data_IF_905372286688
#
_entry.id   IF_905372286688
#
_cell.length_a   1.000
_cell.length_b   1.000
_cell.length_c   1.000
_cell.angle_alpha   90.00
_cell.angle_beta   90.00
_cell.angle_gamma   90.00
#
_symmetry.space_group_name_H-M   'P 1'
#
loop_
_entity.id
_entity.type
_entity.pdbx_description
1 polymer ?
#
# COMPACT_ATOMS: atom_id res chain seq x y z
N UNK A 1 7.33 -13.84 3.65
CA UNK A 1 7.91 -15.19 3.45
C UNK A 1 7.70 -15.95 1.92
N UNK A 2 8.95 -16.70 1.83
CA UNK A 2 9.19 -17.21 0.36
C UNK A 2 8.52 -18.38 0.28
N UNK A 3 7.17 -18.13 -0.40
CA UNK A 3 6.48 -19.31 -0.45
C UNK A 3 7.23 -20.76 -1.91
N UNK A 4 8.47 -20.32 -2.02
CA UNK A 4 9.04 -20.64 -3.78
C UNK A 4 8.98 -20.42 -4.36
N UNK A 5 9.64 -20.27 -5.83
CA UNK A 5 10.29 -19.54 -6.73
C UNK A 5 11.67 -19.38 -6.42
N UNK A 6 12.41 -19.05 -8.07
CA UNK A 6 14.10 -18.92 -8.06
C UNK A 6 14.40 -17.36 -7.06
N UNK A 7 13.90 -16.48 -7.05
CA UNK A 7 13.84 -15.11 -6.18
C UNK A 7 14.04 -15.91 -4.89
N UNK A 8 14.96 -15.29 -4.31
CA UNK A 8 15.42 -15.18 -2.85
C UNK A 8 14.57 -14.14 -1.85
N UNK A 9 13.63 -13.23 -2.42
CA UNK A 9 12.89 -12.04 -2.00
C UNK A 9 11.45 -12.96 -1.46
N UNK A 10 11.19 -12.04 -0.53
CA UNK A 10 9.70 -12.21 -0.28
C UNK A 10 8.38 -11.97 -1.34
N UNK A 11 7.62 -12.67 -1.43
CA UNK A 11 6.60 -13.43 -2.78
C UNK A 11 5.12 -13.65 -1.89
N UNK A 12 5.02 -13.60 -0.58
CA UNK A 12 3.77 -13.74 -0.10
C UNK A 12 4.03 -13.20 1.31
N UNK A 13 3.57 -11.94 1.60
CA UNK A 13 3.79 -10.97 2.99
C UNK A 13 2.00 -11.22 3.23
N UNK A 14 1.99 -11.42 4.34
CA UNK A 14 -0.09 -11.15 5.64
C UNK A 14 0.77 -10.15 6.91
N UNK A 15 0.16 -9.23 7.13
CA UNK A 15 0.39 -8.41 8.22
C UNK A 15 -0.79 -8.25 8.46
N UNK A 16 -0.93 -8.37 9.71
CA UNK A 16 -2.42 -7.61 10.88
C UNK A 16 -1.71 -6.55 11.49
N UNK A 17 -2.52 -5.45 11.70
CA UNK A 17 -2.18 -4.50 12.63
C UNK A 17 -3.36 -3.65 13.30
N UNK A 18 -2.91 -3.36 14.95
CA UNK A 18 -3.62 -2.45 15.37
C UNK A 18 -3.18 -0.94 15.42
N UNK A 19 -4.04 0.14 15.25
CA UNK A 19 -3.86 1.89 15.38
C UNK A 19 -3.95 2.37 17.10
N UNK A 20 -2.92 3.22 17.83
CA UNK A 20 -2.90 3.68 18.84
C UNK A 20 -4.88 4.22 18.91
N UNK A 21 -5.67 4.81 17.60
CA UNK A 21 -7.32 4.98 17.56
C UNK A 21 -7.64 3.40 17.56
N UNK A 22 -7.48 2.20 18.29
CA UNK A 22 -8.02 0.75 18.50
C UNK A 22 -8.92 0.83 16.64
N UNK A 23 -8.07 1.14 15.48
CA UNK A 23 -8.36 0.72 14.00
C UNK A 23 -7.63 -0.78 13.69
N UNK A 24 -8.32 -1.75 13.43
CA UNK A 24 -7.65 -2.67 13.28
C UNK A 24 -7.69 -3.19 11.67
N UNK A 25 -6.75 -4.16 11.21
CA UNK A 25 -6.59 -4.34 9.90
C UNK A 25 -6.07 -4.85 9.83
N UNK A 26 -5.70 -5.70 8.51
CA UNK A 26 -4.64 -6.79 7.80
C UNK A 26 -4.77 -6.76 5.98
N UNK A 27 -3.60 -6.92 5.81
CA UNK A 27 -2.78 -6.62 4.62
C UNK A 27 -2.31 -8.30 3.86
N UNK A 28 -2.75 -7.93 2.94
CA UNK A 28 -1.37 -9.61 2.11
C UNK A 28 -1.29 -8.90 0.90
N UNK A 29 -0.25 -8.99 0.70
CA UNK A 29 0.94 -9.23 -0.57
C UNK A 29 0.75 -10.43 -1.11
N UNK A 30 0.70 -11.04 -2.10
CA UNK A 30 0.81 -12.14 -2.87
C UNK A 30 1.45 -12.03 -4.46
N UNK A 31 2.73 -12.16 -4.46
CA UNK A 31 3.23 -12.27 -5.53
C UNK A 31 3.20 -13.22 -6.56
N UNK A 32 3.14 -14.58 -5.66
CA UNK A 32 2.69 -15.40 -6.72
C UNK A 32 1.67 -16.13 -6.75
N UNK A 33 0.57 -15.37 -6.57
CA UNK A 33 -1.27 -15.48 -7.00
C UNK A 33 -1.28 -15.90 -8.58
N UNK A 34 -1.61 -17.26 -8.68
CA UNK A 34 -2.57 -17.45 -10.03
C UNK A 34 -3.15 -16.03 -10.57
N UNK A 35 -4.55 -15.77 -9.82
CA UNK A 35 -5.35 -14.68 -10.47
C UNK A 35 -5.02 -13.64 -9.58
N UNK A 36 -5.18 -11.96 -10.42
CA UNK A 36 -4.88 -10.68 -9.77
C UNK A 36 -5.66 -10.33 -9.37
N UNK A 37 -5.46 -10.11 -8.28
CA UNK A 37 -6.28 -9.26 -6.94
C UNK A 37 -5.66 -7.99 -6.43
N UNK A 38 -6.50 -7.04 -7.04
CA UNK A 38 -6.40 -5.66 -6.30
C UNK A 38 -7.85 -4.65 -5.43
N UNK A 39 -7.83 -5.28 -3.88
CA UNK A 39 -8.81 -4.98 -2.96
C UNK A 39 -8.61 -4.12 -1.90
N UNK A 40 -8.87 -3.15 -1.94
CA UNK A 40 -8.94 -2.37 -0.27
C UNK A 40 -10.33 -2.33 0.09
N UNK A 41 -10.83 -2.51 1.26
CA UNK A 41 -12.12 -2.56 2.19
C UNK A 41 -11.34 -1.80 3.15
N UNK A 42 -12.49 -0.82 3.47
CA UNK A 42 -12.53 -0.18 4.73
C UNK A 42 -13.58 0.02 5.38
N UNK A 43 -13.87 -0.55 6.64
CA UNK A 43 -15.28 -0.92 7.41
C UNK A 43 -15.31 0.29 8.18
N UNK A 44 -16.53 0.70 8.29
CA UNK A 44 -16.28 1.77 9.16
C UNK A 44 -18.40 1.29 9.76
N UNK A 45 -18.57 1.99 11.21
CA UNK A 45 -19.96 2.52 11.70
C UNK A 45 -20.78 2.31 10.91
N UNK A 46 -20.68 3.04 9.25
CA UNK A 46 -22.10 3.50 8.32
C UNK A 46 -22.03 2.77 7.20
N UNK A 47 -21.13 1.99 7.79
CA UNK A 47 -21.26 0.90 5.57
C UNK A 47 -19.53 0.90 5.74
N UNK A 48 -19.19 0.29 4.70
CA UNK A 48 -17.87 0.06 4.10
C UNK A 48 -17.65 0.73 2.37
N UNK A 49 -16.60 1.15 2.26
CA UNK A 49 -15.87 1.64 1.27
C UNK A 49 -15.07 0.56 0.63
N UNK A 50 -14.81 0.03 -0.77
CA UNK A 50 -14.05 -0.91 -1.78
C UNK A 50 -13.43 0.18 -2.69
N UNK A 51 -12.14 -0.08 -3.07
CA UNK A 51 -11.71 0.60 -3.95
C UNK A 51 -10.27 -0.43 -4.67
N UNK A 52 -9.73 -0.14 -5.78
CA UNK A 52 -8.47 -0.62 -6.20
C UNK A 52 -7.64 0.40 -5.94
N UNK A 53 -5.76 -0.05 -5.73
CA UNK A 53 -4.92 0.74 -5.56
C UNK A 53 -4.42 0.72 -7.33
N UNK A 54 -4.48 -0.06 -8.12
CA UNK A 54 -3.36 -0.08 -8.47
C UNK A 54 -4.30 -1.06 -10.14
N UNK A 55 -5.30 -1.10 -9.85
CA UNK A 55 -6.52 -1.51 -10.97
C UNK A 55 -7.55 -0.58 -11.18
N UNK A 56 -8.65 -0.59 -12.46
CA UNK A 56 -9.53 0.20 -12.77
C UNK A 56 -11.01 -0.43 -11.93
N UNK A 57 -10.94 0.10 -10.86
CA UNK A 57 -12.23 -0.28 -10.29
C UNK A 57 -12.67 1.38 -9.41
N UNK A 58 -13.95 1.48 -9.57
CA UNK A 58 -14.29 2.75 -8.99
C UNK A 58 -14.21 2.53 -7.41
N UNK A 59 -14.31 3.41 -6.49
CA UNK A 59 -14.88 3.58 -5.13
C UNK A 59 -16.25 3.35 -5.28
N UNK A 60 -16.25 2.21 -4.61
CA UNK A 60 -18.01 1.98 -3.90
C UNK A 60 -18.00 2.09 -2.66
N UNK A 61 -19.28 2.89 -2.29
CA UNK A 61 -19.34 3.24 -0.68
C UNK A 61 -20.69 2.77 0.03
N UNK A 62 -21.10 1.38 0.24
CA UNK A 62 -22.27 1.06 1.01
C UNK A 62 -22.75 1.43 2.20
N UNK A 63 -23.81 1.55 2.59
CA UNK A 63 -24.16 1.23 3.59
C UNK A 63 -24.15 0.22 4.63
N UNK A 64 -25.03 0.18 5.81
CA UNK A 64 -24.58 -0.85 6.83
C UNK A 64 -25.30 -1.84 6.33
N UNK A 65 -26.45 -1.33 5.01
CA UNK A 65 -27.43 -2.96 4.69
C UNK A 65 -26.65 -3.29 3.40
N UNK A 66 -25.05 -2.96 2.95
CA UNK A 66 -24.93 -3.25 2.06
C UNK A 66 -25.49 -2.65 0.89
N UNK A 67 -26.31 -1.52 0.71
CA UNK A 67 -26.99 -0.53 -0.50
C UNK A 67 -25.46 0.18 -1.01
N UNK A 68 -25.35 0.25 -2.59
CA UNK A 68 -24.47 1.14 -3.06
C UNK A 68 -25.13 2.73 -2.74
N UNK A 69 -24.60 3.55 -2.05
CA UNK A 69 -25.02 4.68 -1.95
C UNK A 69 -24.24 6.22 -2.54
N UNK A 70 -22.56 5.28 -2.88
CA UNK A 70 -21.76 6.18 -4.04
C UNK A 70 -21.37 5.58 -4.59
N UNK A 71 -21.16 5.90 -6.02
CA UNK A 71 -19.93 4.84 -6.94
C UNK A 71 -19.26 6.10 -7.28
N UNK A 72 -17.97 6.58 -7.16
CA UNK A 72 -17.02 7.12 -8.06
C UNK A 72 -16.25 7.01 -8.82
N UNK A 73 -16.46 7.42 -9.92
CA UNK A 73 -15.62 6.96 -11.62
C UNK A 73 -14.61 7.71 -11.36
N UNK A 74 -12.79 6.93 -11.16
CA UNK A 74 -11.66 7.46 -11.34
C UNK A 74 -11.09 6.95 -12.28
N UNK A 75 -11.03 8.22 -13.41
CA UNK A 75 -10.11 8.24 -14.68
C UNK A 75 -8.94 7.69 -15.01
N UNK A 76 -8.38 7.19 -15.50
CA UNK A 76 -6.89 6.78 -15.71
C UNK A 76 -6.36 8.12 -15.64
N UNK A 77 -5.38 8.37 -15.36
CA UNK A 77 -4.43 9.41 -15.71
C UNK A 77 -3.75 8.89 -16.90
N UNK A 78 -3.36 10.36 -17.80
CA UNK A 78 -2.32 10.26 -18.80
C UNK A 78 -1.02 9.14 -19.01
N UNK A 79 -0.27 9.44 -17.88
CA UNK A 79 0.82 8.46 -16.70
C UNK A 79 0.48 8.19 -15.91
N UNK A 80 0.71 6.99 -15.72
CA UNK A 80 0.17 6.66 -14.20
C UNK A 80 1.19 7.37 -12.92
N UNK A 81 2.16 8.08 -12.80
CA UNK A 81 2.75 8.89 -12.17
C UNK A 81 2.58 10.19 -12.28
N UNK A 82 1.78 11.16 -13.08
CA UNK A 82 1.79 12.19 -13.87
C UNK A 82 1.03 13.14 -12.16
N UNK A 83 -0.18 12.42 -11.82
CA UNK A 83 -0.80 13.24 -10.52
C UNK A 83 0.11 13.77 -9.75
N UNK A 84 0.99 12.51 -9.02
CA UNK A 84 1.93 12.69 -8.18
C UNK A 84 3.21 13.51 -8.29
N UNK A 85 3.67 13.45 -9.40
CA UNK A 85 4.29 14.59 -10.02
C UNK A 85 3.82 15.83 -10.06
N UNK A 86 2.37 16.31 -10.79
CA UNK A 86 2.05 17.51 -10.86
C UNK A 86 1.59 17.75 -8.40
N UNK A 87 1.58 16.48 -8.28
CA UNK A 87 1.54 17.73 -6.77
C UNK A 87 2.69 17.87 -5.90
N UNK A 88 3.88 17.10 -6.02
CA UNK A 88 5.34 17.92 -6.30
C UNK A 88 5.54 19.33 -6.73
N UNK A 89 5.17 19.46 -7.71
CA UNK A 89 5.66 20.80 -8.42
C UNK A 89 4.31 21.84 -8.35
N UNK A 90 3.78 21.83 -7.63
CA UNK A 90 2.13 22.25 -6.93
C UNK A 90 3.29 22.91 -5.47
N UNK A 91 3.69 21.92 -4.99
CA UNK A 91 3.94 22.27 -3.26
C UNK A 91 5.71 22.80 -3.43
N UNK A 92 6.15 22.94 -4.59
CA UNK A 92 7.81 23.22 -4.87
C UNK A 92 7.27 24.65 -5.36
N UNK A 93 6.20 25.39 -6.23
CA UNK A 93 5.77 26.61 -6.38
C UNK A 93 5.03 27.06 -5.58
N UNK A 94 4.94 26.78 -4.41
CA UNK A 94 4.24 26.67 -2.66
C UNK A 94 2.37 27.23 -3.26
N UNK A 95 1.62 26.46 -4.51
CA UNK A 95 0.57 26.76 -4.87
C UNK A 95 -0.37 25.55 -4.39
N UNK A 96 -0.10 24.12 -4.33
CA UNK A 96 -0.36 22.91 -3.97
C UNK A 96 0.14 22.64 -2.63
N UNK A 97 -0.57 21.37 -1.98
CA UNK A 97 0.24 20.27 -1.17
C UNK A 97 0.78 18.70 -1.50
N UNK A 98 1.79 18.31 -1.42
CA UNK A 98 2.41 16.77 -1.42
C UNK A 98 2.44 16.23 -0.34
N UNK A 99 1.66 15.29 -0.46
CA UNK A 99 0.74 14.40 1.14
C UNK A 99 2.45 13.06 0.55
N UNK A 100 3.71 12.89 0.20
CA UNK A 100 4.02 12.16 -0.70
C UNK A 100 5.65 12.34 -0.25
N UNK A 101 5.52 13.57 0.80
CA UNK A 101 7.26 14.11 1.41
C UNK A 101 8.20 13.30 2.27
N UNK A 102 9.24 12.66 1.64
CA UNK A 102 9.90 11.68 2.68
C UNK A 102 9.95 11.91 4.45
N UNK A 103 9.07 13.22 4.55
CA UNK A 103 8.96 12.81 6.53
C UNK A 103 7.41 12.04 6.48
N UNK A 104 6.62 12.67 5.39
CA UNK A 104 5.10 11.63 5.79
C UNK A 104 5.51 10.04 5.70
N UNK A 105 6.55 10.10 4.65
CA UNK A 105 6.66 8.66 4.57
C UNK A 105 7.52 7.66 5.48
N UNK A 106 8.06 8.37 6.29
CA UNK A 106 9.51 7.49 7.20
C UNK A 106 8.39 6.14 8.06
N UNK A 107 7.16 6.95 8.16
CA UNK A 107 6.22 5.85 9.29
C UNK A 107 5.77 4.48 8.26
N UNK A 108 5.71 4.62 7.10
CA UNK A 108 5.40 3.40 5.83
C UNK A 108 6.48 2.18 6.33
N UNK A 109 7.73 3.45 6.16
CA UNK A 109 9.25 2.86 5.95
C UNK A 109 9.30 2.00 7.26
N UNK A 110 9.24 2.48 8.13
CA UNK A 110 9.28 1.47 9.50
C UNK A 110 8.16 0.32 9.67
N UNK A 111 7.37 0.27 9.25
CA UNK A 111 6.53 -0.41 9.56
C UNK A 111 6.70 -1.34 8.28
N UNK A 112 7.49 -1.06 7.05
CA UNK A 112 7.68 -2.59 5.86
C UNK A 112 8.95 -2.91 6.68
N UNK A 113 9.64 -2.25 7.59
CA UNK A 113 11.04 -2.78 8.01
C UNK A 113 10.64 -3.76 9.12
N UNK A 114 9.84 -3.83 10.32
CA UNK A 114 9.30 -4.42 10.96
C UNK A 114 8.56 -5.27 10.93
N UNK A 115 7.83 -5.65 9.42
CA UNK A 115 6.85 -6.51 8.87
C UNK A 115 8.27 -7.53 8.37
N UNK A 116 9.35 -7.06 7.84
CA UNK A 116 10.22 -8.17 6.94
C UNK A 116 11.14 -8.40 8.04
N UNK A 117 12.05 -7.91 9.01
CA UNK A 117 12.86 -7.64 9.92
C UNK A 117 13.09 -9.65 10.17
N UNK A 118 12.46 -10.35 10.44
CA UNK A 118 12.47 -11.64 10.56
C UNK A 118 12.77 -12.53 9.70
N UNK A 119 12.67 -12.17 8.29
CA UNK A 119 13.00 -12.48 6.83
C UNK A 119 14.25 -12.19 6.49
N UNK A 120 14.18 -11.09 6.85
CA UNK A 120 16.16 -10.54 6.20
C UNK A 120 16.77 -10.93 7.52
N UNK A 121 16.74 -11.44 8.77
CA UNK A 121 17.54 -11.21 9.63
C UNK A 121 17.78 -9.89 10.22
N UNK A 122 17.27 -9.03 10.23
CA UNK A 122 17.38 -7.78 11.14
C UNK A 122 18.86 -6.72 10.57
N UNK A 123 18.28 -6.53 9.05
CA UNK A 123 19.58 -6.54 8.58
C UNK A 123 20.74 -7.05 8.39
N UNK A 124 20.93 -8.16 9.46
CA UNK A 124 22.20 -8.65 9.49
C UNK A 124 22.36 -10.02 8.33
N UNK A 125 21.76 -9.97 7.71
CA UNK A 125 21.52 -10.99 6.44
C UNK A 125 22.81 -10.04 5.40
N UNK A 126 23.28 -11.59 4.41
CA UNK A 126 24.29 -11.26 3.45
C UNK A 126 23.60 -10.56 2.11
N UNK A 127 22.48 -10.67 2.14
CA UNK A 127 21.53 -9.62 0.95
C UNK A 127 22.21 -8.15 1.87
N UNK A 128 22.13 -7.57 3.08
CA UNK A 128 22.26 -6.13 3.28
C UNK A 128 23.86 -5.66 3.16
N UNK A 129 24.86 -6.92 3.12
CA UNK A 129 26.52 -6.81 3.19
C UNK A 129 26.27 -6.94 1.68
N UNK A 130 26.13 -7.09 0.57
CA UNK A 130 26.65 -7.34 -0.93
C UNK A 130 26.38 -5.94 -1.24
N UNK A 131 25.84 -4.52 -0.90
CA UNK A 131 25.58 -3.20 -1.01
C UNK A 131 26.61 -2.55 -0.38
N UNK A 132 27.54 -3.01 0.58
CA UNK A 132 28.74 -2.67 1.08
C UNK A 132 30.04 -2.62 0.24
N UNK A 133 30.24 -2.67 -0.49
CA UNK A 133 31.79 -3.18 -1.67
C UNK A 133 31.20 -2.51 -2.74
N UNK A 134 31.19 -1.30 -2.96
CA UNK A 134 31.87 -0.33 -3.70
C UNK A 134 32.18 1.09 -3.45
#
# INVERSE_FOLDING_TARGET
>A
INCGGECPLENLVTMSFETEKNVKGSLRFNCIAEEKSDRMTVTGTKGTMEFSVHGKQDIVIRNEEGTIITQIEIPDPVTVEQPLVQTVVEDMLGTGHCLSKAREVLGTYEVIDRVLDKFYGGRQDDFWNCIKTE
#
